data_IF_258798335729
#
_entry.id   IF_258798335729
#
_cell.length_a   1.000
_cell.length_b   1.000
_cell.length_c   1.000
_cell.angle_alpha   90.00
_cell.angle_beta   90.00
_cell.angle_gamma   90.00
#
_symmetry.space_group_name_H-M   'P 1'
#
loop_
_entity.id
_entity.type
_entity.pdbx_description
1 polymer ?
#
# COMPACT_ATOMS: atom_id res chain seq x y z
N UNK A 1 -11.64 26.66 -15.94
CA UNK A 1 -12.20 25.55 -14.95
C UNK A 1 -12.61 26.55 -14.03
N UNK A 2 -14.01 26.42 -13.69
CA UNK A 2 -14.80 27.15 -12.81
C UNK A 2 -15.70 26.53 -12.60
N UNK A 3 -15.99 25.93 -11.12
CA UNK A 3 -17.03 25.39 -10.44
C UNK A 3 -18.05 26.46 -10.43
N UNK A 4 -18.91 26.31 -11.45
CA UNK A 4 -20.29 26.61 -11.29
C UNK A 4 -21.40 26.44 -9.72
N UNK A 5 -22.09 27.90 -9.60
CA UNK A 5 -22.81 27.65 -8.20
C UNK A 5 -24.19 26.47 -8.95
N UNK A 6 -24.68 25.87 -7.70
CA UNK A 6 -25.37 24.31 -8.23
C UNK A 6 -26.24 24.88 -6.83
N UNK A 7 -27.69 24.67 -6.87
CA UNK A 7 -28.19 24.66 -5.51
C UNK A 7 -29.21 23.13 -6.23
N UNK A 8 -29.57 22.51 -5.16
CA UNK A 8 -30.72 21.78 -5.09
C UNK A 8 -31.67 21.59 -3.76
N UNK A 9 -32.85 21.06 -4.29
CA UNK A 9 -33.70 21.05 -3.32
C UNK A 9 -33.89 20.04 -2.79
N UNK A 10 -33.88 20.65 -1.17
CA UNK A 10 -33.76 18.98 -0.46
C UNK A 10 -35.13 18.47 -0.05
N UNK A 11 -36.24 19.33 -0.34
CA UNK A 11 -37.49 19.07 0.00
C UNK A 11 -38.16 20.22 1.11
N UNK A 12 -39.30 20.04 1.91
CA UNK A 12 -40.13 20.81 2.43
C UNK A 12 -39.51 21.40 3.62
N UNK A 13 -39.41 22.34 4.23
CA UNK A 13 -38.77 22.08 5.92
C UNK A 13 -40.14 22.32 6.67
N UNK A 14 -39.54 21.16 7.65
CA UNK A 14 -40.93 20.77 8.80
C UNK A 14 -41.24 21.65 9.69
N UNK A 15 -40.46 23.36 9.50
CA UNK A 15 -41.00 24.45 10.42
C UNK A 15 -41.94 25.00 9.42
N UNK A 16 -41.45 25.80 8.88
CA UNK A 16 -42.22 26.69 7.61
C UNK A 16 -43.15 25.54 6.50
N UNK A 17 -43.07 24.86 6.13
CA UNK A 17 -44.03 24.22 4.99
C UNK A 17 -43.50 24.43 3.59
N UNK A 18 -41.89 25.33 3.98
CA UNK A 18 -42.01 25.99 2.58
C UNK A 18 -40.31 24.99 1.59
N UNK A 19 -40.43 24.94 0.54
CA UNK A 19 -39.07 24.52 -0.16
C UNK A 19 -38.27 24.93 0.36
N UNK A 20 -37.00 23.93 0.86
CA UNK A 20 -36.12 24.32 1.01
C UNK A 20 -34.69 23.95 -0.24
N UNK A 21 -33.74 24.51 -0.31
CA UNK A 21 -32.82 24.49 -1.14
C UNK A 21 -31.52 24.70 -0.33
N UNK A 22 -30.21 24.33 -1.15
CA UNK A 22 -29.25 24.27 -0.58
C UNK A 22 -28.27 24.31 -2.27
N UNK A 23 -27.04 24.92 -1.57
CA UNK A 23 -25.73 24.97 -2.89
C UNK A 23 -25.05 23.78 -2.34
N UNK A 24 -25.03 23.18 -3.59
CA UNK A 24 -24.39 22.04 -3.35
C UNK A 24 -22.72 22.31 -3.73
N UNK A 25 -22.39 23.24 -5.01
CA UNK A 25 -20.83 23.78 -5.26
C UNK A 25 -21.01 26.00 -5.71
N UNK A 26 -20.04 25.97 -5.01
CA UNK A 26 -20.11 27.25 -4.68
C UNK A 26 -19.20 27.54 -6.16
N UNK A 27 -19.13 29.03 -6.82
CA UNK A 27 -18.35 29.22 -7.79
C UNK A 27 -16.74 29.68 -7.18
N UNK A 28 -15.68 28.94 -8.20
CA UNK A 28 -14.50 29.55 -7.23
C UNK A 28 -14.24 30.01 -8.90
N UNK A 29 -13.81 31.28 -8.87
CA UNK A 29 -12.69 31.86 -10.16
C UNK A 29 -11.21 31.57 -10.21
N UNK A 30 -10.72 31.31 -9.44
CA UNK A 30 -9.51 30.84 -8.95
C UNK A 30 -8.55 29.24 -9.00
N UNK A 31 -10.18 28.71 -9.26
CA UNK A 31 -10.08 27.00 -9.81
C UNK A 31 -9.01 26.68 -10.59
N UNK A 32 -7.87 26.08 -11.05
CA UNK A 32 -7.56 25.73 -11.88
C UNK A 32 -7.19 24.31 -12.77
N UNK A 33 -6.47 24.30 -13.70
CA UNK A 33 -6.87 22.88 -14.09
C UNK A 33 -5.42 21.99 -13.20
N UNK A 34 -5.39 20.96 -12.93
CA UNK A 34 -4.39 20.32 -12.66
C UNK A 34 -3.26 19.91 -13.50
N UNK A 35 -2.06 20.74 -13.56
CA UNK A 35 -0.89 20.27 -14.44
C UNK A 35 0.56 19.47 -13.99
N UNK A 36 0.68 18.41 -15.01
CA UNK A 36 1.42 17.68 -15.05
C UNK A 36 2.69 17.58 -15.82
N UNK A 37 3.48 17.92 -15.03
CA UNK A 37 5.32 17.70 -16.38
C UNK A 37 5.71 16.73 -15.95
N UNK A 38 6.11 15.86 -17.27
CA UNK A 38 7.39 14.49 -16.48
C UNK A 38 8.25 14.70 -17.72
N UNK A 39 9.44 14.32 -17.65
CA UNK A 39 10.68 14.41 -17.95
C UNK A 39 11.45 13.13 -17.66
N UNK A 40 11.18 12.31 -19.02
CA UNK A 40 12.01 11.03 -19.24
C UNK A 40 13.50 10.67 -19.97
N UNK A 41 13.97 10.66 -19.43
CA UNK A 41 15.62 10.11 -19.95
C UNK A 41 15.77 8.89 -20.03
N UNK A 42 16.21 8.21 -20.99
CA UNK A 42 16.07 6.59 -21.34
C UNK A 42 17.55 5.97 -22.06
N UNK A 43 18.47 5.28 -21.62
CA UNK A 43 19.43 4.87 -22.76
C UNK A 43 18.97 3.00 -22.68
N UNK A 44 18.83 2.90 -24.15
CA UNK A 44 18.49 1.65 -24.79
C UNK A 44 20.40 1.20 -24.95
N UNK A 45 20.56 -0.70 -24.90
CA UNK A 45 21.72 -0.81 -25.22
C UNK A 45 21.56 -2.59 -25.68
N UNK A 46 22.28 -2.91 -26.44
CA UNK A 46 22.69 -4.28 -26.52
C UNK A 46 24.21 -4.51 -26.80
N UNK A 47 24.51 -5.91 -26.50
CA UNK A 47 25.67 -6.48 -26.51
C UNK A 47 25.43 -7.11 -28.32
N UNK A 48 26.60 -7.33 -28.68
CA UNK A 48 26.81 -8.60 -29.41
C UNK A 48 25.69 -9.77 -29.69
N UNK A 49 24.61 -10.06 -30.80
CA UNK A 49 23.80 -10.91 -30.91
C UNK A 49 22.44 -10.53 -29.92
N UNK A 50 22.57 -9.59 -29.14
CA UNK A 50 21.73 -9.41 -27.83
C UNK A 50 22.05 -10.44 -26.87
N UNK A 51 23.18 -10.59 -26.57
CA UNK A 51 23.11 -11.80 -25.52
C UNK A 51 22.97 -11.06 -24.01
N UNK A 52 23.37 -9.59 -24.22
CA UNK A 52 22.50 -8.69 -23.07
C UNK A 52 22.18 -7.92 -23.66
N UNK A 53 21.10 -7.44 -23.48
CA UNK A 53 20.03 -5.96 -23.71
C UNK A 53 19.17 -5.51 -22.83
N UNK A 54 18.93 -4.51 -22.74
CA UNK A 54 18.17 -3.82 -21.82
C UNK A 54 17.73 -2.35 -21.83
N UNK A 55 17.40 -1.75 -21.25
CA UNK A 55 16.92 0.02 -20.97
C UNK A 55 17.14 0.24 -19.65
N UNK A 56 17.91 1.76 -19.61
CA UNK A 56 17.75 2.52 -18.68
C UNK A 56 16.74 3.88 -18.61
N UNK A 57 15.76 3.85 -17.80
CA UNK A 57 15.04 4.87 -17.72
C UNK A 57 15.05 5.57 -16.34
N UNK A 58 15.64 6.74 -16.53
CA UNK A 58 15.05 8.07 -15.43
C UNK A 58 14.00 8.60 -15.69
N UNK A 59 13.20 8.81 -14.88
CA UNK A 59 11.89 9.84 -14.92
C UNK A 59 11.68 10.41 -13.66
N UNK A 60 11.14 11.64 -14.34
CA UNK A 60 10.73 12.71 -13.33
C UNK A 60 9.60 13.36 -13.00
N UNK A 61 8.12 12.95 -12.65
CA UNK A 61 7.23 13.72 -12.47
C UNK A 61 6.89 14.89 -11.84
N UNK A 62 6.12 15.81 -11.73
CA UNK A 62 5.67 17.31 -11.20
C UNK A 62 4.00 17.03 -11.48
N UNK A 63 3.27 17.10 -10.38
CA UNK A 63 2.15 17.31 -10.13
C UNK A 63 1.76 18.74 -9.73
N UNK A 64 1.42 19.80 -10.32
CA UNK A 64 1.31 21.49 -9.65
C UNK A 64 -0.41 21.66 -9.87
N UNK A 65 -0.87 22.35 -9.05
CA UNK A 65 -2.27 23.11 -8.53
C UNK A 65 -3.36 21.93 -8.43
N UNK A 66 -2.95 20.68 -7.36
CA UNK A 66 -3.93 19.78 -7.45
C UNK A 66 -4.72 19.94 -6.76
N UNK A 67 -6.40 20.15 -6.86
CA UNK A 67 -6.97 20.54 -6.38
C UNK A 67 -7.82 19.20 -5.44
N UNK A 68 -8.23 20.35 -3.95
CA UNK A 68 -8.65 19.28 -2.59
C UNK A 68 -9.48 20.34 -2.05
N UNK A 69 -10.67 19.40 -0.98
CA UNK A 69 -11.74 20.47 -0.01
C UNK A 69 -10.13 21.07 1.02
N UNK A 70 -10.89 22.23 0.75
CA UNK A 70 -10.10 23.27 2.03
C UNK A 70 -11.24 24.08 2.82
N UNK A 71 -10.77 23.64 4.14
CA UNK A 71 -12.00 24.31 5.21
C UNK A 71 -11.90 25.65 5.04
N UNK A 72 -12.65 26.22 5.16
CA UNK A 72 -13.30 27.71 5.29
C UNK A 72 -13.54 27.75 6.37
N UNK A 73 -13.21 29.29 6.67
CA UNK A 73 -13.82 30.08 7.96
C UNK A 73 -15.43 30.01 8.17
N UNK A 74 -15.51 29.25 9.46
CA UNK A 74 -17.25 29.29 9.60
C UNK A 74 -18.01 30.58 8.90
N UNK A 75 -17.40 31.91 9.60
CA UNK A 75 -18.30 33.25 9.34
C UNK A 75 -18.56 33.33 7.85
N UNK A 76 -18.10 32.80 6.87
CA UNK A 76 -18.47 33.04 5.46
C UNK A 76 -19.83 32.08 4.79
N UNK A 77 -20.28 31.62 5.93
CA UNK A 77 -21.53 30.94 6.14
C UNK A 77 -21.12 29.44 4.89
N UNK A 78 -20.03 29.29 4.52
CA UNK A 78 -19.35 27.95 4.14
C UNK A 78 -18.31 27.21 4.97
N UNK A 79 -18.61 25.84 4.69
CA UNK A 79 -17.70 24.83 5.51
C UNK A 79 -16.52 24.61 4.88
N UNK A 80 -16.63 24.17 3.60
CA UNK A 80 -15.21 23.78 2.69
C UNK A 80 -15.47 24.24 1.08
N UNK A 81 -13.91 24.60 0.80
CA UNK A 81 -14.60 24.73 -1.01
C UNK A 81 -13.41 23.99 -1.40
N UNK A 82 -13.86 23.40 -2.95
CA UNK A 82 -12.14 22.92 -4.02
C UNK A 82 -11.46 24.23 -4.40
N UNK A 83 -10.24 23.73 -4.11
CA UNK A 83 -9.47 24.48 -4.48
C UNK A 83 -7.94 24.10 -4.58
N UNK A 84 -7.31 25.03 -5.27
CA UNK A 84 -5.75 24.15 -5.96
C UNK A 84 -5.01 24.16 -4.65
N UNK A 85 -4.56 23.40 -3.52
CA UNK A 85 -3.91 23.49 -2.25
C UNK A 85 -2.83 22.41 -2.25
N UNK A 86 -2.59 21.64 -3.53
CA UNK A 86 -1.89 20.45 -3.51
C UNK A 86 -0.52 20.56 -4.64
N UNK A 87 0.28 19.66 -4.37
CA UNK A 87 1.30 19.91 -5.42
C UNK A 87 2.56 18.56 -4.67
N UNK A 88 2.51 17.58 -5.50
CA UNK A 88 3.36 16.09 -5.55
C UNK A 88 4.66 16.41 -7.00
N UNK A 89 5.64 15.80 -6.34
CA UNK A 89 6.96 15.62 -7.02
C UNK A 89 6.85 13.96 -6.89
N UNK A 90 7.55 13.40 -8.12
CA UNK A 90 7.93 11.88 -7.58
C UNK A 90 8.90 11.45 -8.79
N UNK A 91 9.98 10.87 -8.57
CA UNK A 91 10.83 10.29 -9.89
C UNK A 91 11.21 8.92 -9.42
N UNK A 92 12.07 8.57 -10.59
CA UNK A 92 12.08 6.90 -10.20
C UNK A 92 13.00 6.10 -11.73
N UNK A 93 13.70 5.25 -10.68
CA UNK A 93 14.96 4.75 -12.30
C UNK A 93 13.77 3.40 -12.71
N UNK A 94 13.80 3.14 -13.72
CA UNK A 94 13.64 1.72 -14.53
C UNK A 94 14.30 0.79 -15.02
N UNK A 95 14.69 -0.10 -14.81
CA UNK A 95 15.91 -0.63 -15.56
C UNK A 95 15.17 -2.12 -16.26
N UNK A 96 15.24 -2.22 -17.29
CA UNK A 96 15.02 -3.70 -17.85
C UNK A 96 16.43 -4.27 -18.05
N UNK A 97 16.60 -5.56 -17.56
CA UNK A 97 17.62 -6.22 -18.45
C UNK A 97 17.13 -7.84 -19.06
N UNK A 98 17.23 -7.63 -20.23
CA UNK A 98 17.67 -9.05 -20.64
C UNK A 98 18.38 -10.12 -21.23
N UNK A 99 18.90 -11.18 -20.31
CA UNK A 99 20.58 -12.50 -20.67
C UNK A 99 19.77 -13.14 -21.54
N UNK A 100 20.82 -13.94 -21.95
CA UNK A 100 20.84 -15.19 -22.90
C UNK A 100 21.50 -15.98 -22.47
N UNK A 101 21.68 -16.32 -21.17
CA UNK A 101 22.67 -16.98 -20.21
C UNK A 101 23.32 -18.03 -20.94
N UNK A 102 22.49 -19.08 -21.49
CA UNK A 102 22.81 -20.21 -22.42
C UNK A 102 21.72 -20.15 -23.69
N UNK A 103 22.85 -20.77 -24.87
CA UNK A 103 22.07 -21.18 -26.37
C UNK A 103 22.15 -21.74 -26.83
N UNK A 104 22.19 -22.68 -26.31
CA UNK A 104 22.81 -24.36 -27.03
C UNK A 104 21.27 -24.98 -27.10
N UNK A 105 21.37 -26.79 -27.15
CA UNK A 105 20.44 -27.48 -26.95
C UNK A 105 19.44 -27.37 -26.11
N UNK A 106 20.18 -26.66 -24.67
CA UNK A 106 19.40 -26.26 -23.49
C UNK A 106 19.59 -24.54 -23.40
N UNK A 107 17.88 -24.08 -23.43
CA UNK A 107 18.64 -22.36 -23.50
C UNK A 107 17.90 -21.70 -22.54
N UNK A 108 18.72 -21.09 -21.80
CA UNK A 108 18.50 -20.22 -20.78
C UNK A 108 18.28 -19.05 -20.79
N UNK A 109 17.58 -18.16 -20.84
CA UNK A 109 17.16 -16.59 -20.57
C UNK A 109 16.83 -16.33 -19.39
N UNK A 110 16.99 -15.05 -19.17
CA UNK A 110 16.83 -14.46 -17.58
C UNK A 110 16.53 -12.87 -18.00
N UNK A 111 15.35 -12.21 -17.81
CA UNK A 111 14.55 -11.13 -17.79
C UNK A 111 14.48 -10.34 -16.30
N UNK A 112 15.17 -9.84 -16.00
CA UNK A 112 15.26 -8.83 -14.76
C UNK A 112 14.52 -7.54 -14.92
N UNK A 113 13.35 -7.13 -13.82
CA UNK A 113 12.91 -5.86 -13.93
C UNK A 113 13.33 -4.77 -12.64
N UNK A 114 13.48 -4.08 -13.08
CA UNK A 114 14.36 -3.04 -11.65
C UNK A 114 13.57 -1.55 -11.83
N UNK A 115 13.01 -1.33 -10.52
CA UNK A 115 12.03 -0.10 -10.75
C UNK A 115 12.66 0.43 -9.10
N UNK A 116 12.71 1.86 -9.06
CA UNK A 116 12.52 2.84 -7.84
C UNK A 116 11.90 3.77 -8.02
N UNK A 117 10.83 4.00 -7.27
CA UNK A 117 10.00 5.33 -7.10
C UNK A 117 10.54 5.97 -5.20
N UNK A 118 10.36 7.22 -5.79
CA UNK A 118 9.93 8.34 -4.49
C UNK A 118 9.05 9.14 -5.02
N UNK A 119 8.49 9.74 -3.91
CA UNK A 119 7.73 10.46 -3.69
C UNK A 119 7.77 11.24 -3.22
N UNK A 120 7.42 12.90 -3.00
CA UNK A 120 7.11 13.87 -1.85
C UNK A 120 5.84 14.91 -1.69
N UNK A 121 5.16 15.08 -0.79
CA UNK A 121 4.44 16.24 -1.48
C UNK A 121 5.53 17.80 -1.10
N UNK A 122 5.04 18.17 -2.09
CA UNK A 122 6.10 19.88 -2.38
C UNK A 122 4.75 21.33 -2.16
N UNK A 123 3.61 21.03 -1.82
CA UNK A 123 2.73 21.93 -1.13
C UNK A 123 1.55 21.00 -1.16
N UNK A 124 0.93 21.34 0.25
CA UNK A 124 -0.62 21.31 0.45
C UNK A 124 -0.68 22.17 1.76
N UNK A 125 -2.06 22.23 1.88
CA UNK A 125 -2.59 23.18 2.62
C UNK A 125 -3.37 22.02 3.37
N UNK A 126 -2.94 21.65 5.06
CA UNK A 126 -3.35 20.25 5.83
C UNK A 126 -4.71 20.93 6.03
N UNK A 127 -5.64 20.09 6.18
CA UNK A 127 -6.97 20.20 6.62
C UNK A 127 -7.23 19.99 8.42
N UNK A 128 -5.79 19.20 8.68
CA UNK A 128 -5.96 19.10 10.29
C UNK A 128 -4.48 18.86 10.83
N UNK A 129 -4.26 19.48 11.64
CA UNK A 129 -2.64 18.72 12.18
C UNK A 129 -2.62 17.70 13.55
N UNK A 130 -4.00 17.30 13.16
CA UNK A 130 -4.10 16.74 15.06
C UNK A 130 -3.52 15.33 14.45
N UNK A 131 -2.92 14.28 15.66
CA UNK A 131 -2.23 13.03 15.26
C UNK A 131 -2.91 12.38 14.88
N UNK A 132 -4.57 11.84 15.44
CA UNK A 132 -5.36 10.90 14.87
C UNK A 132 -5.75 10.80 13.61
N UNK A 133 -5.56 11.75 12.92
CA UNK A 133 -6.12 12.00 11.82
C UNK A 133 -4.98 11.33 10.86
N UNK A 134 -3.42 10.98 11.26
CA UNK A 134 -2.73 10.36 10.29
C UNK A 134 -2.21 8.83 10.71
N UNK A 135 -2.86 8.38 11.66
CA UNK A 135 -3.15 7.19 12.46
C UNK A 135 -3.97 6.03 12.32
N UNK A 136 -4.39 6.08 10.91
CA UNK A 136 -6.13 5.57 10.48
C UNK A 136 -5.64 4.08 10.34
N UNK A 137 -6.25 3.53 10.58
CA UNK A 137 -6.25 1.80 9.82
C UNK A 137 -5.70 1.64 8.69
N UNK A 138 -6.59 2.32 7.19
CA UNK A 138 -5.68 2.98 5.90
C UNK A 138 -5.46 4.37 5.95
N UNK A 139 -4.34 4.13 5.27
CA UNK A 139 -3.38 4.67 5.42
C UNK A 139 -3.46 6.09 4.29
N UNK A 140 -3.86 7.60 5.15
CA UNK A 140 -4.32 8.82 4.68
C UNK A 140 -3.22 9.56 4.31
N UNK A 141 -3.78 10.42 2.96
CA UNK A 141 -2.49 11.00 2.21
C UNK A 141 -2.21 11.81 3.69
N UNK A 142 -0.77 11.70 3.61
CA UNK A 142 -0.29 12.98 3.98
C UNK A 142 -0.52 14.34 4.49
N UNK A 143 -0.28 14.59 3.39
CA UNK A 143 -0.52 15.78 2.95
C UNK A 143 0.83 16.89 4.06
N UNK A 144 1.76 16.30 4.56
CA UNK A 144 2.88 16.67 5.05
C UNK A 144 4.11 17.23 4.12
N UNK A 145 4.54 18.47 3.89
CA UNK A 145 5.60 18.77 2.84
C UNK A 145 6.96 18.60 3.07
N UNK A 146 7.54 17.43 2.05
CA UNK A 146 8.84 17.11 2.03
C UNK A 146 8.68 15.56 2.42
N UNK A 147 7.55 14.79 2.60
CA UNK A 147 7.48 13.67 2.84
C UNK A 147 6.56 12.70 2.02
N UNK A 148 6.61 11.50 1.62
CA UNK A 148 6.21 10.57 0.81
C UNK A 148 4.20 11.16 0.62
N UNK A 149 3.28 10.55 -0.07
CA UNK A 149 2.36 11.08 -0.13
C UNK A 149 1.58 10.42 0.76
N UNK A 150 1.62 9.06 0.81
CA UNK A 150 1.41 7.73 1.79
C UNK A 150 2.55 7.76 2.66
N UNK A 151 2.58 8.38 3.84
CA UNK A 151 3.52 8.25 4.93
C UNK A 151 2.96 7.64 5.74
N UNK A 152 3.59 6.61 6.61
CA UNK A 152 3.66 5.45 7.59
C UNK A 152 3.96 6.41 9.22
N UNK A 153 2.77 7.36 10.15
CA UNK A 153 2.75 7.43 11.30
C UNK A 153 2.32 6.62 11.99
N UNK A 154 3.31 6.63 13.43
CA UNK A 154 2.43 6.03 14.73
C UNK A 154 2.31 6.87 16.12
N UNK A 155 1.78 6.66 16.59
CA UNK A 155 2.03 7.01 18.10
C UNK A 155 3.26 6.67 18.66
N UNK A 156 4.38 7.54 19.51
CA UNK A 156 5.57 7.14 20.03
C UNK A 156 4.98 5.80 21.25
N UNK A 157 5.49 4.80 20.78
CA UNK A 157 5.38 3.60 22.07
C UNK A 157 6.53 3.81 23.07
N UNK A 158 6.07 3.32 24.22
CA UNK A 158 6.99 3.47 25.41
C UNK A 158 7.14 2.14 26.46
N UNK A 159 6.29 1.06 25.32
CA UNK A 159 5.87 -0.19 25.88
C UNK A 159 4.46 -0.12 26.65
N UNK A 160 4.17 -1.65 27.36
CA UNK A 160 3.44 -1.67 28.09
C UNK A 160 3.70 -1.06 29.69
N UNK A 161 2.96 -0.85 30.28
CA UNK A 161 3.02 -0.91 31.99
C UNK A 161 3.20 -2.13 32.86
N UNK A 162 4.34 -2.19 33.45
CA UNK A 162 4.89 -3.39 34.64
C UNK A 162 3.75 -3.38 35.01
N UNK A 163 2.70 -2.84 35.69
CA UNK A 163 2.09 -3.36 36.63
C UNK A 163 0.70 -3.86 36.54
N UNK A 164 0.13 -3.43 35.24
CA UNK A 164 -1.48 -3.20 35.04
C UNK A 164 -1.51 -3.83 33.41
N UNK A 165 0.14 -3.99 32.83
CA UNK A 165 -0.11 -4.08 31.34
C UNK A 165 -0.87 -2.83 30.21
N UNK A 166 -0.94 -1.96 31.16
CA UNK A 166 -1.38 -0.67 29.68
C UNK A 166 -0.30 -0.37 28.73
N UNK A 167 -0.98 0.10 27.41
CA UNK A 167 0.20 0.75 26.77
C UNK A 167 0.72 1.87 27.25
N UNK A 168 1.37 2.36 26.82
CA UNK A 168 2.28 3.40 27.30
C UNK A 168 3.02 4.66 25.89
N UNK A 169 2.58 5.69 26.28
CA UNK A 169 2.97 6.50 24.74
C UNK A 169 4.07 7.79 25.24
N UNK A 170 4.50 8.53 24.61
CA UNK A 170 4.51 9.71 25.11
C UNK A 170 3.99 11.28 24.80
N UNK A 171 3.56 12.04 25.99
CA UNK A 171 2.97 13.11 25.78
C UNK A 171 4.13 14.41 26.44
N UNK A 172 4.34 15.77 25.38
CA UNK A 172 5.61 16.52 25.60
C UNK A 172 6.41 15.43 25.70
N UNK A 173 7.29 14.56 25.58
CA UNK A 173 8.28 13.68 25.50
C UNK A 173 8.37 13.23 27.35
N UNK A 174 7.17 13.00 27.85
CA UNK A 174 7.17 12.40 29.46
C UNK A 174 6.29 11.20 28.66
N UNK A 175 6.59 9.88 29.60
CA UNK A 175 5.67 9.08 29.80
C UNK A 175 4.14 9.20 30.47
N UNK A 176 3.55 8.92 29.52
CA UNK A 176 1.98 9.07 29.75
C UNK A 176 1.05 7.85 29.44
N UNK A 177 -0.47 8.06 29.78
CA UNK A 177 -1.41 7.11 29.44
C UNK A 177 -2.84 7.86 29.60
N UNK A 178 -2.19 9.28 29.12
CA UNK A 178 -3.57 10.27 28.83
C UNK A 178 -3.90 9.78 27.37
N UNK A 179 -4.06 9.02 27.00
CA UNK A 179 -4.56 8.45 25.18
C UNK A 179 -5.67 9.40 24.46
N UNK A 180 -6.54 10.39 25.19
CA UNK A 180 -7.01 11.72 24.64
C UNK A 180 -6.22 12.52 24.30
N UNK A 181 -5.12 13.26 25.43
CA UNK A 181 -4.35 14.04 24.90
C UNK A 181 -3.13 13.82 23.89
N UNK A 182 -2.67 12.31 24.01
CA UNK A 182 -1.63 11.82 22.89
C UNK A 182 -2.28 11.74 21.67
N UNK A 183 -3.31 11.33 21.49
CA UNK A 183 -3.83 11.42 20.03
C UNK A 183 -4.61 12.72 19.32
N UNK A 184 -4.82 13.46 20.58
CA UNK A 184 -5.33 15.35 20.47
C UNK A 184 -3.87 16.00 19.86
N UNK A 185 -2.59 15.35 20.10
CA UNK A 185 -1.25 16.06 19.86
C UNK A 185 -1.21 16.79 18.73
N UNK A 186 -0.06 17.16 18.00
CA UNK A 186 0.20 17.50 16.93
C UNK A 186 0.85 16.67 16.06
N UNK A 187 0.34 16.40 14.62
CA UNK A 187 1.24 15.32 13.73
C UNK A 187 2.81 15.37 13.84
N UNK A 188 3.55 16.52 14.18
CA UNK A 188 4.85 16.29 14.52
C UNK A 188 4.90 15.86 15.78
N UNK A 189 4.44 15.21 16.74
CA UNK A 189 4.82 14.50 17.82
C UNK A 189 4.17 13.39 17.34
N UNK A 190 3.96 12.57 16.17
CA UNK A 190 3.99 11.43 15.84
C UNK A 190 5.67 10.87 15.26
N UNK A 191 5.95 9.55 15.55
CA UNK A 191 6.89 9.09 14.39
C UNK A 191 6.74 8.56 13.65
N UNK A 192 7.42 9.01 12.58
CA UNK A 192 7.62 8.53 10.64
C UNK A 192 8.31 7.03 10.49
N UNK A 193 7.69 6.51 9.99
CA UNK A 193 8.36 5.12 9.13
C UNK A 193 9.20 5.10 8.12
N UNK A 194 8.09 5.54 6.90
CA UNK A 194 8.28 5.68 5.89
C UNK A 194 7.13 5.70 5.36
N UNK A 195 7.31 5.09 3.83
CA UNK A 195 6.44 4.83 2.81
C UNK A 195 5.65 3.97 2.79
N UNK A 196 4.42 4.11 2.89
CA UNK A 196 3.57 3.12 3.02
C UNK A 196 2.89 2.23 1.31
N UNK A 197 3.83 2.63 0.36
CA UNK A 197 4.04 2.37 -0.85
C UNK A 197 5.66 1.78 -0.84
N UNK A 198 5.78 0.38 -1.78
CA UNK A 198 7.37 0.30 -2.04
C UNK A 198 7.85 1.07 -2.81
N UNK A 199 9.30 1.50 -2.49
CA UNK A 199 10.24 2.42 -2.99
C UNK A 199 10.60 1.74 -3.97
N UNK A 200 11.02 0.23 -3.37
CA UNK A 200 11.94 -0.48 -4.65
C UNK A 200 10.75 -1.86 -4.87
N UNK A 201 10.64 -1.98 -6.29
CA UNK A 201 10.13 -3.07 -6.51
C UNK A 201 10.52 -3.46 -8.21
N UNK A 202 10.35 -5.39 -8.42
CA UNK A 202 10.21 -5.20 -9.47
C UNK A 202 10.24 -6.39 -9.67
N UNK A 203 10.89 -7.49 -10.82
CA UNK A 203 10.46 -8.83 -11.31
C UNK A 203 11.79 -9.57 -11.81
N UNK A 204 11.65 -10.84 -11.64
CA UNK A 204 12.72 -11.52 -11.63
C UNK A 204 12.08 -12.84 -12.69
N UNK A 205 12.52 -12.79 -14.05
CA UNK A 205 11.50 -14.31 -14.91
C UNK A 205 12.79 -15.04 -15.11
N UNK A 206 12.90 -16.33 -15.30
CA UNK A 206 13.74 -17.26 -15.30
C UNK A 206 13.06 -18.48 -16.54
N UNK A 207 13.52 -18.34 -17.92
CA UNK A 207 13.24 -19.29 -19.04
C UNK A 207 13.94 -20.12 -19.05
N UNK A 208 13.80 -21.25 -19.04
CA UNK A 208 14.55 -22.72 -19.45
C UNK A 208 13.98 -23.39 -20.53
N UNK A 209 14.40 -23.51 -21.68
CA UNK A 209 13.87 -24.72 -22.62
C UNK A 209 14.59 -25.70 -23.10
N UNK A 210 14.27 -26.89 -23.23
CA UNK A 210 14.94 -27.85 -23.47
C UNK A 210 14.00 -28.91 -24.99
N UNK A 211 14.70 -29.03 -25.85
CA UNK A 211 13.87 -29.87 -27.02
C UNK A 211 12.67 -28.75 -27.15
N UNK A 212 11.39 -30.00 -26.78
CA UNK A 212 9.99 -29.28 -26.63
C UNK A 212 9.74 -28.77 -25.35
N UNK A 213 10.04 -28.73 -24.42
CA UNK A 213 10.06 -28.23 -23.14
C UNK A 213 10.45 -26.72 -22.92
N UNK A 214 9.38 -25.98 -21.97
CA UNK A 214 9.66 -24.95 -21.75
C UNK A 214 9.05 -24.45 -20.42
N UNK A 215 10.13 -23.64 -19.40
CA UNK A 215 9.38 -23.65 -18.22
C UNK A 215 9.98 -22.41 -18.23
N UNK A 216 8.56 -21.37 -17.48
CA UNK A 216 9.28 -20.04 -17.30
C UNK A 216 9.01 -19.91 -15.71
N UNK A 217 9.68 -19.72 -14.82
CA UNK A 217 9.56 -19.17 -13.34
C UNK A 217 9.29 -17.40 -13.10
N UNK A 218 8.54 -17.05 -12.42
CA UNK A 218 8.05 -15.52 -12.52
C UNK A 218 8.92 -15.49 -10.62
N UNK A 219 9.78 -14.49 -10.61
CA UNK A 219 9.66 -14.00 -9.12
C UNK A 219 9.25 -12.39 -8.84
N UNK A 220 8.96 -11.88 -7.89
CA UNK A 220 8.31 -10.34 -8.11
C UNK A 220 8.80 -10.08 -6.48
N UNK A 221 9.44 -8.91 -6.44
CA UNK A 221 10.04 -8.36 -5.08
C UNK A 221 9.19 -7.00 -4.98
N UNK A 222 9.00 -6.37 -3.55
CA UNK A 222 8.81 -5.05 -3.18
C UNK A 222 9.35 -4.94 -2.02
N UNK A 223 10.05 -3.60 -1.77
CA UNK A 223 11.24 -3.23 -1.01
C UNK A 223 10.91 -1.93 -0.57
N UNK A 224 11.33 -1.22 0.93
CA UNK A 224 11.15 -0.14 1.35
C UNK A 224 10.35 0.01 1.95
N UNK A 225 9.14 -0.57 2.19
CA UNK A 225 7.75 -0.06 2.69
C UNK A 225 7.53 -0.46 4.00
N UNK A 226 6.67 0.38 4.80
CA UNK A 226 6.10 -0.09 6.18
C UNK A 226 4.64 -0.41 5.83
N UNK A 227 3.68 -1.06 6.48
CA UNK A 227 2.71 -1.14 6.97
C UNK A 227 2.06 -1.05 8.34
N UNK A 228 1.04 -0.89 8.87
CA UNK A 228 0.33 -1.08 10.04
C UNK A 228 -0.33 -2.50 10.24
N UNK A 229 0.17 -3.47 11.27
CA UNK A 229 -0.74 -4.58 11.14
C UNK A 229 -1.65 -4.41 12.10
N UNK A 230 -3.16 -5.35 11.57
CA UNK A 230 -4.23 -5.56 12.55
C UNK A 230 -3.56 -5.77 14.25
N UNK A 231 -4.46 -5.64 14.97
CA UNK A 231 -4.15 -6.47 16.52
C UNK A 231 -5.28 -6.45 17.43
N UNK A 232 -5.47 -6.74 18.50
CA UNK A 232 -6.71 -6.93 19.41
C UNK A 232 -7.18 -5.41 19.42
N UNK A 233 -8.71 -5.40 19.75
CA UNK A 233 -9.48 -4.11 19.81
C UNK A 233 -10.52 -4.70 20.94
N UNK A 234 -10.27 -4.33 22.30
CA UNK A 234 -10.85 -4.94 23.07
C UNK A 234 -12.58 -4.52 23.27
N UNK A 235 -12.66 -3.14 22.76
CA UNK A 235 -13.54 -2.32 22.90
C UNK A 235 -14.71 -3.33 21.33
N UNK A 236 -14.30 -3.26 20.72
CA UNK A 236 -14.92 -4.23 19.63
C UNK A 236 -14.97 -5.66 19.84
N UNK A 237 -14.40 -6.32 20.79
CA UNK A 237 -14.54 -7.19 20.99
C UNK A 237 -15.43 -7.79 21.59
N UNK A 238 -15.85 -6.81 22.67
CA UNK A 238 -16.87 -7.09 23.50
C UNK A 238 -18.27 -6.03 23.04
N UNK A 239 -17.99 -4.79 22.54
CA UNK A 239 -19.59 -4.47 21.67
C UNK A 239 -19.84 -5.45 20.36
N UNK A 240 -18.80 -5.52 19.55
CA UNK A 240 -19.11 -6.05 18.24
C UNK A 240 -18.65 -7.78 18.07
N UNK A 241 -18.29 -8.31 19.03
CA UNK A 241 -17.79 -9.66 18.91
C UNK A 241 -16.53 -9.80 18.14
N UNK A 242 -15.81 -8.84 17.00
CA UNK A 242 -15.20 -8.77 16.78
C UNK A 242 -13.61 -9.09 17.23
N UNK A 243 -13.07 -10.42 17.28
CA UNK A 243 -11.78 -10.70 17.89
C UNK A 243 -10.52 -10.68 17.24
N UNK A 244 -9.72 -10.80 17.56
CA UNK A 244 -7.93 -11.08 17.33
C UNK A 244 -6.99 -12.10 17.70
N UNK A 245 -6.17 -13.03 16.89
CA UNK A 245 -5.81 -13.68 17.44
C UNK A 245 -4.58 -13.73 18.99
N UNK A 246 -4.56 -12.37 18.75
CA UNK A 246 -3.29 -11.31 19.50
C UNK A 246 -3.76 -11.20 21.06
N UNK A 247 -5.22 -11.67 21.07
CA UNK A 247 -5.57 -11.85 22.79
C UNK A 247 -5.21 -13.04 23.24
N UNK A 248 -4.27 -14.06 22.55
CA UNK A 248 -3.87 -15.18 23.37
C UNK A 248 -2.50 -14.58 23.83
N UNK A 249 -2.08 -14.04 23.20
CA UNK A 249 -0.27 -12.72 23.55
C UNK A 249 -0.46 -12.03 24.20
N UNK A 250 -1.73 -11.81 25.09
CA UNK A 250 -2.04 -10.46 25.90
C UNK A 250 -1.39 -10.63 27.11
N UNK A 251 -0.80 -9.22 27.79
CA UNK A 251 0.16 -9.38 28.94
C UNK A 251 -1.28 -9.58 30.36
N UNK A 252 -0.50 -10.45 30.95
CA UNK A 252 -1.45 -11.29 32.38
C UNK A 252 -0.38 -10.79 33.44
N UNK A 253 0.29 -10.87 33.74
CA UNK A 253 1.71 -10.61 35.09
C UNK A 253 2.43 -9.75 34.97
N UNK A 254 3.00 -9.33 35.64
CA UNK A 254 4.49 -8.33 35.21
C UNK A 254 5.67 -9.37 35.20
N UNK A 255 6.51 -8.72 34.10
CA UNK A 255 7.06 -9.28 33.23
C UNK A 255 7.11 -9.57 32.05
N UNK A 256 5.34 -10.09 31.61
CA UNK A 256 5.38 -10.43 30.55
C UNK A 256 5.47 -9.30 29.51
N UNK A 257 5.59 -7.90 29.56
CA UNK A 257 6.10 -6.96 28.56
C UNK A 257 7.78 -7.15 28.07
N UNK A 258 8.25 -7.84 28.47
CA UNK A 258 9.61 -8.33 27.61
C UNK A 258 8.90 -9.12 26.99
N UNK A 259 8.51 -9.95 26.63
CA UNK A 259 7.74 -10.70 26.03
C UNK A 259 6.30 -10.65 25.06
N UNK A 260 5.72 -9.88 24.99
CA UNK A 260 4.35 -9.23 24.71
C UNK A 260 4.59 -7.52 24.66
N UNK A 261 3.92 -7.36 23.41
CA UNK A 261 3.30 -5.48 22.94
C UNK A 261 1.91 -5.97 23.44
N UNK A 262 1.14 -6.52 23.46
CA UNK A 262 -0.32 -7.12 22.92
C UNK A 262 -0.61 -6.43 24.65
N UNK A 263 -1.69 -5.44 24.96
CA UNK A 263 -1.82 -4.93 26.08
C UNK A 263 -2.82 -5.64 27.19
N UNK A 264 -2.88 -5.65 28.39
CA UNK A 264 -4.02 -6.27 28.98
C UNK A 264 -5.11 -6.38 28.93
N UNK A 265 -6.11 -7.28 29.32
CA UNK A 265 -7.54 -6.88 29.03
C UNK A 265 -7.95 -6.78 30.14
N UNK A 266 -9.10 -5.08 30.58
CA UNK A 266 -9.21 -4.67 31.26
C UNK A 266 -10.47 -5.05 31.43
N UNK A 267 -11.18 -4.94 32.91
CA UNK A 267 -12.79 -5.35 32.83
C UNK A 267 -13.70 -4.13 32.35
N UNK A 268 -13.10 -3.08 32.33
CA UNK A 268 -13.96 -1.76 31.68
C UNK A 268 -13.10 -1.61 30.24
N UNK A 269 -13.50 -1.59 28.81
CA UNK A 269 -13.12 -1.52 28.04
C UNK A 269 -12.97 0.49 27.94
N UNK A 270 -12.01 0.46 27.29
CA UNK A 270 -11.14 2.33 26.94
C UNK A 270 -11.16 2.15 25.70
N UNK A 271 -12.18 2.77 24.80
CA UNK A 271 -12.18 3.44 23.62
C UNK A 271 -10.76 3.64 22.90
N UNK A 272 -10.38 4.80 23.71
CA UNK A 272 -9.21 5.68 24.11
C UNK A 272 -7.70 4.77 23.86
N UNK A 273 -7.89 3.87 24.83
CA UNK A 273 -6.42 3.03 24.81
C UNK A 273 -6.19 1.91 23.57
N UNK A 274 -7.69 1.69 23.45
CA UNK A 274 -7.72 0.52 22.19
C UNK A 274 -6.93 1.42 20.92
N UNK A 275 -7.73 2.51 21.04
CA UNK A 275 -7.31 3.18 19.71
C UNK A 275 -5.77 3.69 19.29
N UNK A 276 -5.36 4.35 20.56
CA UNK A 276 -3.93 4.36 20.80
C UNK A 276 -2.99 3.30 20.18
N UNK A 277 -3.27 2.02 21.01
CA UNK A 277 -2.52 0.81 20.78
C UNK A 277 -2.76 0.58 19.49
N UNK A 278 -3.87 0.88 18.62
CA UNK A 278 -4.20 0.21 17.33
C UNK A 278 -3.29 1.11 16.21
N UNK A 279 -2.75 2.17 17.13
CA UNK A 279 -2.09 3.29 16.30
C UNK A 279 -0.77 3.00 16.73
N UNK A 280 -0.10 2.28 17.53
CA UNK A 280 1.10 3.04 18.00
C UNK A 280 2.70 1.86 17.22
N UNK A 281 3.71 2.41 17.31
CA UNK A 281 4.67 2.12 16.76
C UNK A 281 4.71 0.59 17.17
N UNK A 282 4.30 0.06 18.10
CA UNK A 282 4.30 -1.63 18.51
C UNK A 282 3.89 -2.55 17.35
N UNK A 283 2.93 -1.79 16.22
CA UNK A 283 2.27 -2.66 15.26
C UNK A 283 2.55 -2.21 13.63
N UNK A 284 3.71 -1.11 13.52
CA UNK A 284 4.10 -1.04 12.52
C UNK A 284 5.24 -2.17 12.27
N UNK A 285 5.31 -2.43 10.97
CA UNK A 285 6.22 -3.84 10.49
C UNK A 285 7.24 -3.29 8.98
N UNK A 286 8.07 -3.92 8.97
CA UNK A 286 8.56 -3.80 7.44
C UNK A 286 7.62 -4.55 6.44
N UNK A 287 6.98 -4.16 5.29
CA UNK A 287 6.38 -5.11 3.88
C UNK A 287 7.09 -5.77 3.33
N UNK A 288 8.67 -5.63 3.51
CA UNK A 288 9.44 -6.25 2.32
C UNK A 288 9.65 -7.49 2.65
N UNK A 289 9.40 -8.15 0.87
CA UNK A 289 8.84 -8.76 0.62
C UNK A 289 9.39 -9.60 -1.10
N UNK A 290 9.61 -11.05 -1.04
CA UNK A 290 10.06 -11.73 -2.22
C UNK A 290 8.70 -12.58 -3.04
N UNK A 291 7.81 -12.64 -3.94
CA UNK A 291 7.09 -13.45 -4.14
C UNK A 291 7.16 -14.32 -5.24
N UNK A 292 7.19 -15.47 -5.18
CA UNK A 292 6.62 -16.94 -6.09
C UNK A 292 5.31 -16.93 -6.85
N UNK A 293 5.60 -15.68 -8.01
CA UNK A 293 4.46 -15.45 -8.77
C UNK A 293 3.85 -16.55 -9.48
N UNK A 294 4.78 -16.92 -10.52
CA UNK A 294 4.10 -18.31 -10.83
C UNK A 294 5.13 -19.25 -11.49
N UNK A 295 5.02 -20.35 -11.59
CA UNK A 295 5.53 -21.74 -12.45
C UNK A 295 4.93 -21.99 -13.45
N UNK A 296 5.28 -21.93 -14.53
CA UNK A 296 4.70 -22.38 -16.26
C UNK A 296 5.59 -23.24 -16.59
N UNK A 297 5.13 -24.22 -16.98
CA UNK A 297 5.49 -25.70 -17.68
C UNK A 297 4.53 -26.09 -18.80
N UNK A 298 5.78 -25.46 -20.22
CA UNK A 298 4.81 -25.95 -21.47
C UNK A 298 5.75 -26.92 -21.98
N UNK A 299 4.76 -27.69 -22.84
CA UNK A 299 5.27 -28.99 -23.94
C UNK A 299 5.28 -28.80 -25.57
N UNK A 300 5.64 -28.59 -26.25
CA UNK A 300 5.30 -28.17 -27.64
C UNK A 300 5.12 -29.65 -28.70
N UNK A 301 4.18 -30.08 -29.15
CA UNK A 301 4.35 -31.80 -29.42
C UNK A 301 4.75 -31.31 -30.96
N UNK A 302 5.43 -31.87 -32.03
CA UNK A 302 6.00 -32.22 -32.94
C UNK A 302 5.13 -32.22 -34.06
N UNK A 303 4.61 -31.81 -35.22
CA UNK A 303 3.93 -32.48 -36.35
C UNK A 303 4.25 -33.60 -36.44
N UNK A 304 5.54 -34.40 -36.54
CA UNK A 304 5.82 -35.08 -36.86
C UNK A 304 5.16 -36.38 -36.36
N UNK A 305 4.81 -36.21 -35.26
CA UNK A 305 3.86 -37.10 -34.34
C UNK A 305 2.47 -37.24 -34.99
N UNK A 306 1.82 -36.33 -36.07
CA UNK A 306 0.02 -36.57 -35.81
C UNK A 306 -0.07 -36.08 -37.55
N UNK A 307 0.82 -36.24 -38.54
CA UNK A 307 0.63 -35.98 -39.95
C UNK A 307 -0.56 -35.87 -40.51
N UNK A 308 -1.24 -36.72 -39.93
CA UNK A 308 -2.90 -37.04 -40.55
C UNK A 308 -4.07 -36.41 -39.52
N UNK A 309 -3.64 -35.44 -39.00
CA UNK A 309 -4.66 -34.26 -38.25
C UNK A 309 -4.62 -33.02 -39.11
N UNK A 310 -5.50 -32.12 -38.70
CA UNK A 310 -5.70 -30.82 -39.59
C UNK A 310 -5.30 -29.91 -38.71
N UNK A 311 -3.85 -29.95 -37.77
CA UNK A 311 -3.13 -29.31 -36.59
C UNK A 311 -2.37 -28.38 -36.95
N UNK A 312 -1.90 -27.68 -36.97
CA UNK A 312 -0.37 -26.94 -37.18
C UNK A 312 0.50 -26.73 -35.97
N UNK A 313 0.16 -26.66 -34.97
CA UNK A 313 0.56 -26.85 -33.49
C UNK A 313 -0.28 -27.26 -32.54
N UNK A 314 0.18 -28.29 -31.48
CA UNK A 314 -0.11 -28.21 -30.36
C UNK A 314 0.95 -28.78 -29.12
N UNK A 315 0.11 -27.50 -27.95
CA UNK A 315 0.83 -27.31 -26.78
C UNK A 315 0.09 -27.39 -26.01
N UNK A 316 0.78 -28.34 -24.46
CA UNK A 316 0.04 -28.79 -23.61
C UNK A 316 0.97 -27.77 -22.35
N UNK A 317 0.06 -27.03 -21.62
CA UNK A 317 0.82 -26.46 -20.34
C UNK A 317 -0.16 -26.52 -19.11
N UNK A 318 1.09 -26.75 -18.15
CA UNK A 318 0.67 -26.63 -17.06
C UNK A 318 1.09 -25.03 -16.34
N UNK A 319 0.14 -24.36 -15.37
CA UNK A 319 0.94 -23.21 -14.87
C UNK A 319 -0.05 -23.16 -13.14
N UNK A 320 0.94 -22.91 -12.25
CA UNK A 320 0.54 -22.43 -10.83
C UNK A 320 1.18 -21.26 -10.55
N UNK A 321 -0.04 -20.53 -10.08
CA UNK A 321 0.32 -18.99 -9.58
C UNK A 321 0.24 -18.76 -8.67
N UNK A 322 0.04 -17.73 -7.67
CA UNK A 322 0.21 -17.01 -6.32
C UNK A 322 0.71 -18.24 -5.38
N UNK A 323 1.53 -19.19 -5.78
CA UNK A 323 2.35 -20.04 -5.28
C UNK A 323 2.61 -19.28 -3.41
N UNK A 324 2.99 -18.03 -3.56
CA UNK A 324 3.37 -17.48 -1.82
C UNK A 324 4.94 -16.60 -1.70
N UNK A 325 5.08 -16.41 -0.57
CA UNK A 325 5.96 -15.17 -0.22
C UNK A 325 7.09 -16.57 -0.38
N UNK A 326 7.69 -16.45 -0.66
CA UNK A 326 9.87 -16.93 -0.14
C UNK A 326 10.41 -16.26 0.61
N UNK A 327 10.49 -14.93 0.98
CA UNK A 327 10.87 -14.38 1.95
C UNK A 327 9.91 -13.19 2.26
N UNK A 328 10.01 -12.73 3.48
CA UNK A 328 9.65 -11.14 4.31
C UNK A 328 10.33 -11.13 5.31
N UNK A 329 10.21 -9.85 5.61
CA UNK A 329 10.89 -9.33 6.88
C UNK A 329 10.27 -9.13 7.96
N UNK A 330 8.70 -9.47 7.85
CA UNK A 330 7.48 -8.90 8.67
C UNK A 330 8.10 -10.44 9.07
N UNK A 331 7.82 -10.27 10.84
CA UNK A 331 7.93 -11.64 11.91
C UNK A 331 6.23 -11.89 11.98
N UNK A 332 5.47 -11.41 12.18
CA UNK A 332 4.19 -11.78 12.14
C UNK A 332 3.26 -12.59 11.56
N UNK A 333 4.21 -12.87 10.04
CA UNK A 333 3.18 -14.42 9.30
C UNK A 333 2.20 -13.67 8.40
N UNK A 334 2.15 -12.22 8.71
CA UNK A 334 1.07 -11.64 7.75
C UNK A 334 1.53 -11.41 6.27
N UNK A 335 0.80 -11.14 5.23
CA UNK A 335 0.62 -11.16 3.95
C UNK A 335 1.12 -9.78 3.88
N UNK A 336 2.35 -8.95 3.45
CA UNK A 336 1.61 -7.28 3.12
C UNK A 336 1.44 -6.92 1.89
N UNK A 337 1.24 -7.50 1.28
CA UNK A 337 0.03 -7.31 0.16
C UNK A 337 -1.49 -7.11 0.25
N UNK A 338 -1.83 -8.02 1.21
CA UNK A 338 -3.29 -8.38 1.88
C UNK A 338 -3.83 -7.82 3.18
N UNK A 339 -2.75 -7.08 3.37
CA UNK A 339 -2.89 -6.02 5.12
C UNK A 339 -4.14 -5.06 4.94
N UNK A 340 -4.59 -4.34 4.09
CA UNK A 340 -4.89 -3.44 4.36
C UNK A 340 -6.61 -3.69 3.87
N UNK A 341 -7.22 -4.01 5.14
CA UNK A 341 -8.74 -3.28 4.93
C UNK A 341 -9.29 -4.88 6.01
N UNK A 342 -10.26 -4.82 6.77
CA UNK A 342 -11.32 -5.89 7.10
C UNK A 342 -12.15 -7.42 6.61
N UNK A 343 -11.81 -6.81 5.17
CA UNK A 343 -12.20 -8.24 4.13
C UNK A 343 -11.16 -8.79 3.04
N UNK A 344 -10.14 -8.88 3.63
CA UNK A 344 -8.84 -9.36 2.55
C UNK A 344 -8.46 -10.48 2.64
N UNK A 345 -9.16 -11.18 1.61
CA UNK A 345 -8.87 -12.89 1.62
C UNK A 345 -7.17 -12.84 0.72
N UNK A 346 -6.67 -13.79 1.29
CA UNK A 346 -5.45 -13.94 0.08
C UNK A 346 -5.92 -14.67 -0.59
N UNK A 347 -5.12 -14.55 -1.57
CA UNK A 347 -5.48 -15.61 -3.30
C UNK A 347 -5.19 -16.50 -2.75
N UNK A 348 -6.31 -17.64 -3.23
CA UNK A 348 -5.69 -18.92 -3.26
C UNK A 348 -4.55 -19.23 -4.29
N UNK A 349 -3.84 -20.36 -3.72
CA UNK A 349 -3.07 -21.03 -4.88
C UNK A 349 -3.79 -21.44 -6.37
N UNK A 350 -3.56 -21.19 -7.70
CA UNK A 350 -4.27 -21.35 -8.71
C UNK A 350 -3.97 -22.26 -9.36
N UNK A 351 -4.14 -23.58 -9.50
CA UNK A 351 -3.51 -24.73 -10.33
C UNK A 351 -4.54 -24.38 -11.94
N UNK A 352 -3.63 -24.33 -12.97
CA UNK A 352 -4.39 -24.25 -14.39
C UNK A 352 -3.44 -25.63 -15.34
N UNK A 353 -4.02 -26.95 -15.87
CA UNK A 353 -3.77 -27.38 -17.32
C UNK A 353 -4.91 -26.81 -18.29
N UNK A 354 -3.59 -27.07 -19.31
CA UNK A 354 -4.52 -26.74 -20.62
C UNK A 354 -3.96 -26.70 -21.86
N UNK A 355 -4.53 -27.18 -22.72
CA UNK A 355 -4.09 -27.29 -24.35
C UNK A 355 -4.26 -25.86 -25.17
N UNK A 356 -3.19 -25.78 -25.83
CA UNK A 356 -3.59 -24.98 -27.24
C UNK A 356 -3.38 -25.41 -28.18
N UNK A 357 -4.23 -25.40 -28.94
CA UNK A 357 -4.17 -25.93 -30.44
C UNK A 357 -4.35 -24.69 -31.46
N UNK A 358 -3.60 -24.91 -32.73
CA UNK A 358 -3.89 -23.92 -33.77
C UNK A 358 -4.23 -24.90 -35.05
N UNK A 359 -5.46 -24.85 -35.80
CA UNK A 359 -5.71 -25.66 -37.18
C UNK A 359 -4.90 -25.48 -38.35
#
# INVERSE_FOLDING_TARGET
MVAVTTMAILGVSTYTQEQMARFDNYYNPQLRWETVRMINAGLDFATRNNRISGSVEYFRKKGENLFGQVPLDYTIGLTSLVWNVAGIEGNGIDVELRTININKAFRWQTTANFSTYKDKVTKYYPSSTIARNFVLSSVPISGIEGLPVYSIFAYQWAGLDPHNGDPRGYLNGEVSKDYAKMMGADVKDLQYFGSAIPTVYGSFTNTFSYKQFTLDVGITYKLGYYFRRPSINYTSLFKDWVGHSDYALRWQKPGDEAFTDVPSNQYQTNSNRDAFYAGSAALIEKGDHIRLQYINLGYEINKKQWQQMPLKALQLYANISNLGILWQESKSGIDPDFNLGSYVVKPPVMYTLGLKAKF
#
